data_IF_863273731515
#
_entry.id   IF_863273731515
#
_cell.length_a   1.000
_cell.length_b   1.000
_cell.length_c   1.000
_cell.angle_alpha   90.00
_cell.angle_beta   90.00
_cell.angle_gamma   90.00
#
_symmetry.space_group_name_H-M   'P 1'
#
loop_
_entity.id
_entity.type
_entity.pdbx_description
1 polymer ?
#
# COMPACT_ATOMS: atom_id res chain seq x y z
N UNK A 1 7.75 -5.47 10.20
CA UNK A 1 6.91 -4.15 10.21
C UNK A 1 6.92 -3.48 11.43
N UNK A 2 6.20 -4.11 12.65
CA UNK A 2 6.12 -3.73 13.79
C UNK A 2 7.25 -3.15 14.27
N UNK A 3 8.54 -3.11 14.73
CA UNK A 3 9.64 -2.77 14.63
C UNK A 3 10.02 -1.43 14.30
N UNK A 4 10.01 -1.06 13.14
CA UNK A 4 10.13 -0.20 11.72
C UNK A 4 9.04 0.88 12.25
N UNK A 5 7.92 0.06 12.06
CA UNK A 5 6.95 1.65 12.91
C UNK A 5 7.40 2.21 14.18
N UNK A 6 7.80 1.27 15.02
CA UNK A 6 8.18 1.73 16.57
C UNK A 6 9.19 2.84 17.17
N UNK A 7 10.18 2.33 16.10
CA UNK A 7 11.42 2.96 16.35
C UNK A 7 11.85 4.61 15.33
N UNK A 8 11.14 4.32 13.94
CA UNK A 8 11.58 5.59 12.87
C UNK A 8 10.42 6.31 13.34
N UNK A 9 10.21 7.40 13.47
CA UNK A 9 9.68 8.87 13.47
C UNK A 9 8.74 9.08 11.88
N UNK A 10 7.59 9.01 12.03
CA UNK A 10 6.39 9.06 11.16
C UNK A 10 6.77 9.66 10.08
N UNK A 11 7.38 10.96 10.40
CA UNK A 11 7.81 11.90 8.94
C UNK A 11 9.16 11.36 8.55
N UNK A 12 10.05 10.40 8.56
CA UNK A 12 10.92 10.06 8.28
C UNK A 12 10.28 9.10 7.36
N UNK A 13 9.59 8.27 7.97
CA UNK A 13 9.32 6.82 6.91
C UNK A 13 8.16 7.87 5.44
N UNK A 14 7.50 8.71 5.86
CA UNK A 14 6.96 9.34 4.40
C UNK A 14 7.66 9.88 3.82
N UNK A 15 8.95 10.71 4.22
CA UNK A 15 9.95 10.78 3.57
C UNK A 15 10.36 10.15 2.59
N UNK A 16 10.91 8.89 3.28
CA UNK A 16 11.58 7.69 2.46
C UNK A 16 10.77 6.71 1.94
N UNK A 17 9.61 6.83 2.26
CA UNK A 17 8.63 6.00 1.47
C UNK A 17 8.33 6.37 -0.11
N UNK A 18 8.93 7.84 -0.43
CA UNK A 18 8.79 8.48 -2.27
C UNK A 18 9.79 7.65 -2.82
N UNK A 19 10.94 7.22 -1.85
CA UNK A 19 12.06 6.72 -2.82
C UNK A 19 12.25 5.26 -2.89
N UNK A 20 11.55 4.98 -1.81
CA UNK A 20 11.33 3.36 -1.85
C UNK A 20 10.37 2.67 -3.26
N UNK A 21 9.37 2.91 -3.25
CA UNK A 21 7.94 3.18 -3.41
C UNK A 21 8.43 2.65 -5.08
N UNK A 22 9.32 3.44 -6.17
CA UNK A 22 9.39 3.08 -7.26
C UNK A 22 10.18 1.24 -7.91
N UNK A 23 11.10 1.66 -6.49
CA UNK A 23 11.75 0.07 -6.20
C UNK A 23 10.98 -0.80 -6.04
N UNK A 24 9.93 -0.57 -5.23
CA UNK A 24 8.92 -1.77 -4.30
C UNK A 24 8.05 -2.07 -5.58
N UNK A 25 7.43 -1.22 -6.84
CA UNK A 25 6.69 -1.21 -7.49
C UNK A 25 7.28 -2.39 -8.76
N UNK A 26 8.55 -2.43 -8.74
CA UNK A 26 9.39 -3.25 -9.72
C UNK A 26 9.38 -4.89 -9.16
N UNK A 27 9.89 -4.53 -7.94
CA UNK A 27 10.27 -6.28 -7.18
C UNK A 27 8.88 -7.01 -7.04
N UNK A 28 8.03 -6.18 -6.42
CA UNK A 28 6.52 -6.69 -6.57
C UNK A 28 5.68 -6.87 -7.68
N UNK A 29 5.97 -6.39 -8.45
CA UNK A 29 4.92 -6.36 -10.03
C UNK A 29 4.97 -7.88 -10.50
N UNK A 30 3.34 -8.40 -10.89
CA UNK A 30 2.80 -9.43 -11.79
C UNK A 30 1.33 -9.11 -11.51
N UNK A 31 0.42 -10.31 -11.68
CA UNK A 31 -1.03 -10.41 -12.11
C UNK A 31 -1.95 -10.99 -11.45
N UNK A 32 -1.18 -10.56 -9.79
CA UNK A 32 -2.49 -11.21 -8.83
C UNK A 32 -3.16 -10.43 -8.01
N UNK A 33 -2.98 -9.56 -7.99
CA UNK A 33 -3.67 -8.29 -7.18
C UNK A 33 -3.84 -7.07 -7.90
N UNK A 34 -4.53 -6.11 -7.91
CA UNK A 34 -4.40 -4.60 -8.94
C UNK A 34 -4.91 -3.90 -7.82
N UNK A 35 -4.13 -2.70 -7.99
CA UNK A 35 -4.54 -1.64 -6.56
C UNK A 35 -5.40 -0.52 -7.83
N UNK A 36 -6.41 -0.42 -7.73
CA UNK A 36 -8.12 -0.10 -7.71
C UNK A 36 -7.30 1.44 -7.59
N UNK A 37 -6.45 2.51 -7.19
CA UNK A 37 -6.32 3.66 -7.49
C UNK A 37 -5.38 3.86 -8.32
N UNK A 38 -4.30 3.29 -8.85
CA UNK A 38 -3.45 3.25 -10.34
C UNK A 38 -3.44 2.02 -11.24
N UNK A 39 -4.25 1.42 -11.08
CA UNK A 39 -4.66 0.10 -11.76
C UNK A 39 -3.36 -0.25 -12.11
N UNK A 40 -2.27 -0.12 -11.14
CA UNK A 40 -1.58 -1.04 -11.44
C UNK A 40 -1.14 -2.65 -10.63
N UNK A 41 -0.48 -3.41 -11.34
CA UNK A 41 -0.30 -4.90 -10.94
C UNK A 41 0.65 -4.99 -10.73
N UNK A 42 0.11 -6.05 -9.11
CA UNK A 42 1.57 -6.80 -8.05
C UNK A 42 0.90 -8.36 -7.75
N UNK A 43 2.38 -9.20 -7.69
CA UNK A 43 2.35 -10.06 -7.46
C UNK A 43 2.11 -10.82 -5.79
N UNK A 44 1.87 -9.65 -5.23
CA UNK A 44 1.97 -9.64 -3.43
C UNK A 44 1.41 -7.92 -2.97
N UNK A 45 0.56 -7.78 -2.10
CA UNK A 45 1.08 -6.93 -1.30
C UNK A 45 1.90 -7.37 0.26
N UNK A 46 2.37 -6.28 0.61
CA UNK A 46 3.09 -6.18 1.08
C UNK A 46 2.15 -6.56 2.91
N UNK A 47 2.85 -7.43 3.67
CA UNK A 47 1.91 -7.06 5.35
C UNK A 47 1.59 -5.93 6.15
N UNK A 48 0.72 -6.05 6.90
CA UNK A 48 0.87 -4.99 7.36
C UNK A 48 -0.09 -4.39 8.82
N UNK A 49 0.56 -4.08 9.82
CA UNK A 49 -0.37 -3.68 11.29
C UNK A 49 0.52 -3.37 12.13
N UNK A 50 0.12 -2.90 13.55
CA UNK A 50 0.63 -2.83 14.45
C UNK A 50 0.40 -4.08 15.84
N UNK A 51 -0.62 -4.07 16.19
CA UNK A 51 -1.23 -5.42 17.15
C UNK A 51 -1.31 -6.25 16.78
N UNK A 52 -1.94 -6.42 15.02
CA UNK A 52 -2.19 -7.42 14.45
C UNK A 52 -1.75 -7.32 13.14
N UNK A 53 -0.46 -8.35 12.36
CA UNK A 53 -0.30 -7.99 11.15
C UNK A 53 -0.87 -8.70 10.42
N UNK A 54 -1.98 -8.16 9.16
CA UNK A 54 -2.34 -8.70 7.84
C UNK A 54 -1.74 -8.69 6.96
N UNK A 55 -1.91 -9.77 6.05
CA UNK A 55 -1.19 -9.78 5.42
C UNK A 55 -1.81 -9.88 4.32
N UNK A 56 -0.93 -9.07 3.36
CA UNK A 56 -1.74 -8.53 1.47
C UNK A 56 -2.34 -7.36 2.15
N UNK A 57 -1.87 -6.66 3.07
CA UNK A 57 -2.49 -4.86 3.43
C UNK A 57 -1.81 -4.09 2.74
N UNK A 58 -1.14 -3.93 2.69
CA UNK A 58 -0.37 -3.11 1.83
C UNK A 58 0.13 -2.63 1.05
N UNK A 59 0.29 -1.99 -0.29
CA UNK A 59 0.25 -1.70 -1.32
C UNK A 59 1.65 -1.34 -1.95
N UNK A 60 2.57 -2.18 -2.49
CA UNK A 60 3.77 -1.97 -2.89
C UNK A 60 4.07 -0.39 -3.54
N UNK A 61 3.24 0.23 -4.14
CA UNK A 61 2.93 1.53 -4.96
C UNK A 61 2.62 2.24 -4.71
N UNK A 62 1.04 2.31 -3.96
CA UNK A 62 0.67 3.59 -3.66
C UNK A 62 0.42 3.71 -2.15
N UNK A 63 1.51 2.43 -1.50
CA UNK A 63 1.51 2.44 -0.19
C UNK A 63 -0.11 2.42 0.64
N UNK A 64 -1.12 2.80 -0.32
CA UNK A 64 -2.69 2.11 0.25
C UNK A 64 -2.78 1.24 1.09
N UNK A 65 -3.36 1.00 1.83
CA UNK A 65 -3.91 0.15 2.99
C UNK A 65 -5.69 -0.69 2.12
N UNK A 66 -5.90 -1.77 2.46
CA UNK A 66 -7.38 -2.26 2.19
C UNK A 66 -8.56 -1.10 2.16
N UNK A 67 -8.38 -0.54 3.43
CA UNK A 67 -9.54 0.83 3.44
C UNK A 67 -9.67 1.69 2.44
N UNK A 68 -8.10 2.25 2.12
CA UNK A 68 -8.18 3.06 1.31
C UNK A 68 -8.62 2.76 -0.03
N UNK A 69 -8.35 1.45 -0.36
CA UNK A 69 -8.76 0.81 -1.81
C UNK A 69 -10.24 0.53 -1.96
N UNK A 70 -11.05 0.25 -0.63
CA UNK A 70 -12.35 -0.05 -0.48
C UNK A 70 -13.26 1.29 -0.38
N UNK A 71 -12.54 2.71 0.05
CA UNK A 71 -12.95 4.03 0.09
C UNK A 71 -12.72 4.50 -1.47
N UNK A 72 -11.89 4.20 -1.90
CA UNK A 72 -11.61 4.49 -3.40
C UNK A 72 -12.62 4.05 -4.06
N UNK A 73 -12.72 2.37 -4.10
CA UNK A 73 -13.64 1.76 -4.97
C UNK A 73 -15.15 2.32 -4.55
N UNK A 74 -15.59 2.79 -3.66
CA UNK A 74 -16.65 3.39 -2.91
C UNK A 74 -17.12 4.87 -4.31
N UNK A 75 -16.23 5.22 -3.76
CA UNK A 75 -16.35 6.83 -4.55
C UNK A 75 -16.03 6.72 -6.03
N UNK A 76 -15.65 5.72 -6.35
CA UNK A 76 -15.65 5.80 -8.23
C UNK A 76 -16.85 5.33 -8.49
N UNK A 77 -17.91 4.23 -7.51
CA UNK A 77 -18.58 3.73 -7.80
C UNK A 77 -20.08 4.53 -7.93
N UNK A 78 -20.15 4.92 -6.87
CA UNK A 78 -21.26 5.23 -5.63
C UNK A 78 -21.53 7.58 -6.09
N UNK A 79 -20.41 7.79 -6.44
CA UNK A 79 -20.35 9.31 -6.57
C UNK A 79 -19.63 9.74 -8.46
N UNK A 80 -20.29 11.37 -8.45
CA UNK A 80 -19.31 11.62 -10.20
C UNK A 80 -18.14 12.42 -9.81
N UNK A 81 -17.43 11.93 -8.99
CA UNK A 81 -16.25 12.60 -8.88
C UNK A 81 -15.27 11.79 -9.79
#
# INVERSE_FOLDING_TARGET
MKYILKFLPRKFLIKYSFLITPILRIIFHGKKYTDPIDDSNYSKFLSYGYKTVRKNALCPGTLSLERHRLLWLYLDKETDF
#
